data_IF_344461150647
#
_entry.id   IF_344461150647
#
_cell.length_a   1.000
_cell.length_b   1.000
_cell.length_c   1.000
_cell.angle_alpha   90.00
_cell.angle_beta   90.00
_cell.angle_gamma   90.00
#
_symmetry.space_group_name_H-M   'P 1'
#
loop_
_entity.id
_entity.type
_entity.pdbx_description
1 polymer ?
2 polymer ?
3 water ?
#
# COMPACT_ATOMS: atom_id res chain seq x y z
N UNK A 6 9.63 -33.23 -17.74
CA UNK A 6 10.17 -34.27 -16.84
C UNK A 6 11.40 -33.81 -16.08
N UNK A 7 12.27 -33.06 -16.75
CA UNK A 7 13.46 -32.57 -16.06
C UNK A 7 13.04 -31.66 -14.90
N UNK A 8 11.96 -30.91 -15.09
CA UNK A 8 11.46 -30.01 -14.07
C UNK A 8 10.99 -30.76 -12.84
N UNK A 9 10.26 -31.85 -13.05
CA UNK A 9 9.85 -32.71 -11.96
C UNK A 9 11.03 -33.27 -11.18
N UNK A 10 12.06 -33.75 -11.88
CA UNK A 10 13.24 -34.27 -11.19
C UNK A 10 13.97 -33.14 -10.43
N UNK A 11 14.01 -31.96 -11.03
CA UNK A 11 14.65 -30.80 -10.41
C UNK A 11 13.90 -30.41 -9.14
N UNK A 12 12.58 -30.31 -9.24
CA UNK A 12 11.78 -30.02 -8.06
C UNK A 12 11.99 -31.05 -6.97
N UNK A 13 11.95 -32.32 -7.35
CA UNK A 13 12.02 -33.42 -6.40
C UNK A 13 13.29 -33.41 -5.56
N UNK A 14 14.37 -32.83 -6.08
CA UNK A 14 15.62 -32.91 -5.35
C UNK A 14 15.80 -31.85 -4.27
N UNK A 15 14.91 -30.84 -4.24
CA UNK A 15 14.96 -29.79 -3.24
C UNK A 15 13.71 -29.84 -2.37
N UNK A 16 12.72 -30.57 -2.87
CA UNK A 16 11.42 -30.68 -2.21
C UNK A 16 11.51 -31.27 -0.79
N UNK A 17 10.65 -30.78 0.08
CA UNK A 17 10.50 -31.30 1.44
C UNK A 17 9.97 -32.73 1.42
N UNK A 18 10.48 -33.56 2.34
CA UNK A 18 10.03 -34.95 2.43
C UNK A 18 8.53 -35.05 2.66
N UNK A 19 7.97 -34.13 3.42
CA UNK A 19 6.57 -34.20 3.83
C UNK A 19 5.68 -33.26 3.02
N UNK A 20 5.98 -31.95 3.04
CA UNK A 20 5.18 -31.00 2.28
C UNK A 20 5.47 -31.07 0.78
N UNK A 21 4.51 -30.60 -0.03
CA UNK A 21 4.70 -30.51 -1.47
C UNK A 21 5.26 -29.13 -1.79
N UNK A 22 6.50 -28.91 -1.37
CA UNK A 22 7.11 -27.59 -1.44
C UNK A 22 8.60 -27.67 -1.16
N UNK A 23 9.32 -26.63 -1.58
CA UNK A 23 10.68 -26.45 -1.16
C UNK A 23 10.68 -25.59 0.10
N UNK A 24 11.22 -26.15 1.19
CA UNK A 24 11.39 -25.39 2.42
C UNK A 24 12.83 -24.92 2.55
N UNK A 25 13.27 -24.63 3.78
CA UNK A 25 14.60 -24.01 4.01
C UNK A 25 15.80 -24.90 3.67
N UNK A 26 15.67 -26.20 3.90
CA UNK A 26 16.78 -27.10 3.61
C UNK A 26 17.00 -27.18 2.11
N UNK A 27 15.92 -27.42 1.35
CA UNK A 27 15.98 -27.40 -0.09
C UNK A 27 16.43 -26.04 -0.63
N UNK A 28 15.81 -24.98 -0.14
CA UNK A 28 16.14 -23.63 -0.59
C UNK A 28 17.64 -23.38 -0.54
N UNK A 29 18.25 -23.85 0.55
CA UNK A 29 19.68 -23.66 0.79
C UNK A 29 20.51 -24.46 -0.23
N UNK A 30 20.19 -25.74 -0.40
CA UNK A 30 20.83 -26.56 -1.46
C UNK A 30 20.59 -25.97 -2.86
N UNK A 31 19.37 -25.49 -3.10
CA UNK A 31 19.03 -24.87 -4.37
C UNK A 31 19.91 -23.65 -4.68
N UNK A 32 20.07 -22.74 -3.72
CA UNK A 32 20.98 -21.62 -3.89
C UNK A 32 22.44 -22.06 -4.01
N UNK A 33 22.80 -23.09 -3.25
CA UNK A 33 24.15 -23.63 -3.37
C UNK A 33 24.44 -24.13 -4.79
N UNK A 34 23.52 -24.92 -5.35
CA UNK A 34 23.67 -25.39 -6.73
C UNK A 34 23.73 -24.25 -7.75
N UNK A 35 22.92 -23.21 -7.53
CA UNK A 35 22.98 -22.01 -8.36
C UNK A 35 24.27 -21.22 -8.16
N UNK A 36 25.05 -21.59 -7.13
CA UNK A 36 26.30 -20.90 -6.83
C UNK A 36 26.04 -19.45 -6.47
N UNK A 37 25.02 -19.27 -5.64
CA UNK A 37 24.52 -17.96 -5.31
C UNK A 37 24.37 -17.87 -3.79
N UNK A 38 24.80 -16.76 -3.20
CA UNK A 38 24.52 -16.56 -1.78
C UNK A 38 23.01 -16.43 -1.65
N UNK A 39 22.41 -17.13 -0.67
CA UNK A 39 20.94 -17.18 -0.50
C UNK A 39 20.28 -15.81 -0.28
N UNK A 40 21.04 -14.85 0.25
CA UNK A 40 20.48 -13.54 0.56
C UNK A 40 20.72 -12.51 -0.54
N UNK A 41 21.42 -12.90 -1.59
CA UNK A 41 21.80 -11.94 -2.63
C UNK A 41 20.66 -11.56 -3.60
N UNK A 42 20.88 -10.47 -4.34
CA UNK A 42 19.86 -9.83 -5.18
C UNK A 42 19.18 -10.76 -6.23
N UNK A 43 19.97 -11.60 -6.91
CA UNK A 43 19.41 -12.54 -7.87
C UNK A 43 18.39 -13.48 -7.26
N UNK A 44 18.58 -13.79 -5.98
CA UNK A 44 17.65 -14.68 -5.28
C UNK A 44 16.33 -13.97 -5.00
N UNK A 45 16.42 -12.69 -4.62
CA UNK A 45 15.22 -11.85 -4.56
C UNK A 45 14.53 -11.83 -5.95
N UNK A 46 15.29 -11.65 -7.02
CA UNK A 46 14.70 -11.65 -8.39
C UNK A 46 14.01 -12.98 -8.71
N UNK A 47 14.64 -14.09 -8.36
CA UNK A 47 14.05 -15.42 -8.53
C UNK A 47 12.74 -15.53 -7.78
N UNK A 48 12.73 -15.20 -6.48
CA UNK A 48 11.53 -15.24 -5.68
C UNK A 48 10.44 -14.35 -6.29
N UNK A 49 10.85 -13.18 -6.79
CA UNK A 49 9.95 -12.28 -7.49
C UNK A 49 9.31 -12.98 -8.71
N UNK A 50 10.15 -13.47 -9.63
CA UNK A 50 9.72 -14.25 -10.80
C UNK A 50 8.82 -15.45 -10.46
N UNK A 51 9.11 -16.13 -9.34
CA UNK A 51 8.30 -17.29 -8.92
C UNK A 51 7.08 -16.84 -8.13
N UNK A 52 7.00 -15.54 -7.87
CA UNK A 52 5.89 -14.98 -7.09
C UNK A 52 5.70 -15.70 -5.76
N UNK A 53 6.78 -15.85 -4.99
CA UNK A 53 6.72 -16.57 -3.73
C UNK A 53 6.01 -15.80 -2.58
N UNK A 54 6.60 -14.69 -2.18
CA UNK A 54 6.09 -13.87 -1.07
C UNK A 54 6.18 -14.50 0.34
N UNK A 55 6.43 -15.82 0.40
CA UNK A 55 6.82 -16.46 1.66
C UNK A 55 8.31 -16.80 1.64
N UNK A 56 9.12 -16.10 2.43
CA UNK A 56 10.56 -16.33 2.43
C UNK A 56 10.93 -17.76 2.75
N UNK A 57 11.87 -18.30 1.97
CA UNK A 57 12.49 -19.60 2.24
C UNK A 57 11.57 -20.71 1.80
N UNK A 58 10.63 -20.41 0.93
CA UNK A 58 9.71 -21.43 0.48
C UNK A 58 9.26 -21.18 -0.97
N UNK A 59 9.29 -22.24 -1.77
CA UNK A 59 8.64 -22.24 -3.09
C UNK A 59 7.68 -23.41 -3.08
N UNK A 60 6.38 -23.15 -3.15
CA UNK A 60 5.42 -24.26 -3.32
C UNK A 60 5.64 -24.90 -4.69
N UNK A 61 5.18 -26.15 -4.83
CA UNK A 61 5.23 -26.80 -6.13
C UNK A 61 4.76 -25.87 -7.28
N UNK A 62 3.63 -25.20 -7.11
CA UNK A 62 3.09 -24.32 -8.15
C UNK A 62 3.97 -23.11 -8.47
N UNK A 63 4.52 -22.49 -7.43
CA UNK A 63 5.42 -21.35 -7.62
C UNK A 63 6.65 -21.78 -8.41
N UNK A 64 7.22 -22.91 -8.01
CA UNK A 64 8.43 -23.40 -8.64
C UNK A 64 8.15 -23.74 -10.12
N UNK A 65 7.11 -24.52 -10.36
CA UNK A 65 6.75 -24.85 -11.74
C UNK A 65 6.36 -23.66 -12.60
N UNK A 66 5.48 -22.80 -12.08
CA UNK A 66 5.07 -21.60 -12.80
C UNK A 66 6.24 -20.66 -13.04
N UNK A 67 7.14 -20.57 -12.05
CA UNK A 67 8.27 -19.68 -12.12
C UNK A 67 9.35 -20.18 -13.07
N UNK A 68 9.64 -21.48 -13.01
CA UNK A 68 10.56 -22.07 -13.98
C UNK A 68 10.02 -21.93 -15.41
N UNK A 69 8.77 -22.32 -15.62
CA UNK A 69 8.13 -22.07 -16.92
C UNK A 69 8.21 -20.61 -17.37
N UNK A 70 8.02 -19.67 -16.45
CA UNK A 70 8.01 -18.25 -16.79
C UNK A 70 9.35 -17.78 -17.32
N UNK A 71 10.44 -18.38 -16.85
CA UNK A 71 11.78 -17.99 -17.29
C UNK A 71 12.40 -19.03 -18.22
N UNK A 72 11.58 -20.02 -18.61
CA UNK A 72 11.99 -21.06 -19.55
C UNK A 72 13.25 -21.79 -19.12
N UNK A 73 13.14 -22.43 -17.95
CA UNK A 73 14.23 -23.22 -17.43
C UNK A 73 13.62 -24.47 -16.81
N UNK A 74 14.32 -25.58 -16.95
CA UNK A 74 13.98 -26.79 -16.25
C UNK A 74 15.26 -27.37 -15.62
N UNK A 75 16.26 -26.52 -15.45
CA UNK A 75 17.54 -26.97 -14.93
C UNK A 75 18.29 -25.86 -14.21
N UNK A 76 19.21 -26.26 -13.34
CA UNK A 76 20.09 -25.34 -12.62
C UNK A 76 20.87 -24.46 -13.59
N UNK A 77 21.43 -25.07 -14.62
CA UNK A 77 22.19 -24.33 -15.63
C UNK A 77 21.31 -23.39 -16.45
N UNK A 78 20.08 -23.79 -16.70
CA UNK A 78 19.13 -22.96 -17.42
C UNK A 78 18.76 -21.71 -16.64
N UNK A 79 18.50 -21.89 -15.34
CA UNK A 79 18.20 -20.76 -14.47
C UNK A 79 19.36 -19.77 -14.43
N UNK A 80 20.57 -20.26 -14.20
CA UNK A 80 21.74 -19.37 -14.14
C UNK A 80 21.88 -18.56 -15.42
N UNK A 81 21.61 -19.19 -16.56
CA UNK A 81 21.73 -18.52 -17.85
C UNK A 81 20.75 -17.34 -17.98
N UNK A 82 19.63 -17.39 -17.25
CA UNK A 82 18.63 -16.32 -17.31
C UNK A 82 19.01 -15.12 -16.46
N UNK A 83 19.90 -15.31 -15.50
CA UNK A 83 20.20 -14.27 -14.50
C UNK A 83 20.48 -12.91 -15.13
N UNK A 84 21.42 -12.84 -16.08
CA UNK A 84 21.74 -11.54 -16.69
C UNK A 84 20.52 -10.82 -17.26
N UNK A 85 19.59 -11.56 -17.85
CA UNK A 85 18.41 -10.94 -18.42
C UNK A 85 17.35 -10.61 -17.34
N UNK A 86 17.39 -11.36 -16.24
CA UNK A 86 16.57 -11.03 -15.07
C UNK A 86 17.05 -9.71 -14.48
N UNK A 87 18.38 -9.57 -14.37
CA UNK A 87 18.97 -8.34 -13.87
C UNK A 87 18.53 -7.16 -14.74
N UNK A 88 18.57 -7.36 -16.05
CA UNK A 88 18.17 -6.33 -17.00
C UNK A 88 16.70 -5.99 -16.86
N UNK A 89 15.86 -7.02 -16.78
CA UNK A 89 14.42 -6.85 -16.60
C UNK A 89 14.11 -5.97 -15.40
N UNK A 90 14.77 -6.25 -14.27
CA UNK A 90 14.51 -5.57 -13.01
C UNK A 90 14.93 -4.11 -13.03
N UNK A 91 15.63 -3.70 -14.09
CA UNK A 91 16.05 -2.30 -14.24
C UNK A 91 15.01 -1.44 -14.96
N UNK A 92 14.12 -2.07 -15.72
CA UNK A 92 13.07 -1.34 -16.42
C UNK A 92 12.11 -0.75 -15.39
N UNK A 93 11.65 0.46 -15.63
CA UNK A 93 10.89 1.23 -14.64
C UNK A 93 9.66 0.51 -14.06
N UNK A 94 8.84 -0.05 -14.94
CA UNK A 94 7.61 -0.70 -14.49
C UNK A 94 7.85 -2.03 -13.79
N UNK A 95 8.82 -2.80 -14.28
CA UNK A 95 9.22 -4.03 -13.61
C UNK A 95 9.76 -3.72 -12.21
N UNK A 96 10.58 -2.69 -12.11
CA UNK A 96 11.14 -2.36 -10.82
C UNK A 96 10.07 -2.01 -9.80
N UNK A 97 9.11 -1.20 -10.21
CA UNK A 97 8.01 -0.85 -9.31
C UNK A 97 7.32 -2.11 -8.84
N UNK A 98 7.17 -3.08 -9.73
CA UNK A 98 6.51 -4.33 -9.38
C UNK A 98 7.36 -5.16 -8.41
N UNK A 99 8.67 -5.24 -8.70
CA UNK A 99 9.60 -5.94 -7.84
C UNK A 99 9.62 -5.31 -6.46
N UNK A 100 9.64 -3.97 -6.44
CA UNK A 100 9.56 -3.18 -5.21
C UNK A 100 8.29 -3.46 -4.37
N UNK A 101 7.12 -3.55 -5.01
CA UNK A 101 5.90 -3.88 -4.28
C UNK A 101 5.93 -5.31 -3.75
N UNK A 102 6.40 -6.26 -4.57
CA UNK A 102 6.58 -7.66 -4.20
C UNK A 102 7.52 -7.80 -2.99
N UNK A 103 8.57 -7.00 -2.95
CA UNK A 103 9.60 -7.14 -1.92
C UNK A 103 9.03 -6.91 -0.51
N UNK A 104 8.01 -6.03 -0.40
CA UNK A 104 7.40 -5.80 0.88
C UNK A 104 6.65 -7.05 1.36
N UNK A 105 5.82 -7.59 0.46
CA UNK A 105 5.03 -8.79 0.71
C UNK A 105 5.90 -10.01 1.03
N UNK A 106 7.03 -10.09 0.33
CA UNK A 106 8.00 -11.14 0.51
C UNK A 106 8.59 -11.10 1.92
N UNK A 107 9.07 -9.93 2.34
CA UNK A 107 9.68 -9.79 3.65
C UNK A 107 8.67 -9.94 4.77
N UNK A 108 7.39 -9.94 4.40
CA UNK A 108 6.32 -9.94 5.38
C UNK A 108 5.96 -11.34 5.87
N UNK A 109 6.09 -11.54 7.17
CA UNK A 109 5.77 -12.83 7.77
C UNK A 109 4.27 -13.02 7.94
N UNK A 110 3.61 -13.50 6.89
CA UNK A 110 2.17 -13.70 6.95
C UNK A 110 1.79 -14.98 7.70
N UNK A 111 2.78 -15.83 7.97
CA UNK A 111 2.53 -17.06 8.71
C UNK A 111 1.93 -16.78 10.10
N UNK A 112 2.42 -15.74 10.79
CA UNK A 112 1.78 -15.28 12.03
C UNK A 112 0.29 -14.94 11.80
N UNK A 113 0.03 -13.81 11.13
CA UNK A 113 1.08 -13.03 10.52
C UNK A 113 1.03 -11.53 10.75
N UNK A 114 2.21 -10.92 10.67
CA UNK A 114 2.38 -9.48 10.80
C UNK A 114 1.80 -8.70 9.60
N UNK A 115 1.64 -7.40 9.80
CA UNK A 115 1.15 -6.50 8.77
C UNK A 115 2.25 -5.50 8.44
N UNK A 116 3.29 -5.51 9.27
CA UNK A 116 4.48 -4.66 9.08
C UNK A 116 5.76 -5.51 9.01
N UNK A 117 6.78 -4.98 8.34
CA UNK A 117 8.10 -5.64 8.31
C UNK A 117 8.90 -5.35 9.57
N UNK A 118 9.65 -6.33 10.05
CA UNK A 118 10.57 -6.08 11.15
C UNK A 118 11.55 -5.02 10.67
N UNK A 119 11.82 -4.03 11.50
CA UNK A 119 12.77 -2.98 11.13
C UNK A 119 14.00 -3.52 10.37
N UNK A 120 14.58 -4.63 10.86
CA UNK A 120 15.86 -5.10 10.32
C UNK A 120 15.74 -5.80 8.97
N UNK A 121 14.61 -6.47 8.74
CA UNK A 121 14.25 -7.01 7.45
C UNK A 121 14.03 -5.88 6.45
N UNK A 122 13.25 -4.90 6.87
CA UNK A 122 13.05 -3.70 6.07
C UNK A 122 14.38 -3.12 5.64
N UNK A 123 15.32 -2.99 6.58
CA UNK A 123 16.63 -2.41 6.28
C UNK A 123 17.42 -3.27 5.28
N UNK A 124 17.41 -4.58 5.49
CA UNK A 124 18.07 -5.52 4.58
C UNK A 124 17.42 -5.53 3.20
N UNK A 125 16.09 -5.51 3.17
CA UNK A 125 15.33 -5.58 1.91
C UNK A 125 15.42 -4.27 1.11
N UNK A 126 15.43 -3.15 1.81
CA UNK A 126 15.65 -1.89 1.11
C UNK A 126 17.00 -1.85 0.42
N UNK A 127 18.05 -2.27 1.14
CA UNK A 127 19.40 -2.37 0.57
C UNK A 127 19.41 -3.32 -0.63
N UNK A 128 18.81 -4.50 -0.46
CA UNK A 128 18.76 -5.48 -1.51
C UNK A 128 17.99 -4.99 -2.77
N UNK A 129 16.78 -4.47 -2.59
CA UNK A 129 15.95 -4.11 -3.74
C UNK A 129 16.57 -2.99 -4.60
N UNK A 130 17.31 -2.09 -3.96
CA UNK A 130 17.93 -0.97 -4.68
C UNK A 130 19.32 -1.31 -5.25
N UNK A 131 19.71 -2.58 -5.17
CA UNK A 131 21.03 -3.04 -5.63
C UNK A 131 21.54 -2.38 -6.93
N UNK A 132 20.72 -2.36 -7.98
CA UNK A 132 21.19 -1.83 -9.28
C UNK A 132 21.07 -0.32 -9.39
N UNK A 133 20.35 0.30 -8.47
CA UNK A 133 20.05 1.73 -8.57
C UNK A 133 19.91 2.38 -7.20
N UNK A 134 21.03 2.65 -6.56
CA UNK A 134 21.02 3.33 -5.26
C UNK A 134 20.60 4.79 -5.39
N UNK A 135 19.45 5.15 -4.81
CA UNK A 135 19.08 6.58 -4.76
C UNK A 135 20.01 7.32 -3.80
N UNK A 136 20.26 8.61 -4.06
CA UNK A 136 21.12 9.44 -3.20
C UNK A 136 20.84 9.31 -1.70
N UNK A 137 19.57 9.24 -1.32
CA UNK A 137 19.17 9.28 0.09
C UNK A 137 19.22 7.94 0.83
N UNK A 138 19.52 6.86 0.11
CA UNK A 138 19.42 5.52 0.70
C UNK A 138 20.42 5.21 1.82
N UNK A 139 21.70 5.57 1.63
CA UNK A 139 22.72 5.27 2.64
C UNK A 139 22.37 5.87 4.00
N UNK A 140 22.01 7.14 4.03
CA UNK A 140 21.68 7.81 5.30
C UNK A 140 20.35 7.33 5.87
N UNK A 141 19.39 7.08 4.99
CA UNK A 141 18.10 6.57 5.41
C UNK A 141 18.29 5.25 6.17
N UNK A 142 19.21 4.41 5.68
CA UNK A 142 19.46 3.12 6.32
C UNK A 142 20.31 3.24 7.59
N UNK A 143 21.17 4.26 7.64
CA UNK A 143 21.91 4.58 8.86
C UNK A 143 20.94 5.04 9.94
N UNK A 144 20.02 5.90 9.53
CA UNK A 144 18.97 6.41 10.39
C UNK A 144 18.16 5.27 11.02
N UNK A 145 17.80 4.29 10.22
CA UNK A 145 16.96 3.19 10.69
C UNK A 145 17.66 2.17 11.58
N UNK A 146 18.96 1.98 11.39
CA UNK A 146 19.74 1.07 12.24
C UNK A 146 19.90 1.71 13.61
N UNK A 147 20.15 3.01 13.60
CA UNK A 147 20.19 3.77 14.83
C UNK A 147 18.81 3.76 15.48
N UNK A 148 17.78 3.99 14.66
CA UNK A 148 16.39 3.97 15.13
C UNK A 148 16.11 4.98 16.25
N UNK A 149 16.48 6.24 16.03
CA UNK A 149 16.32 7.33 16.99
C UNK A 149 14.97 7.32 17.68
N UNK A 150 13.89 7.10 16.94
CA UNK A 150 12.54 7.22 17.47
C UNK A 150 11.90 5.88 17.85
N UNK A 151 12.74 4.85 17.96
CA UNK A 151 12.27 3.53 18.37
C UNK A 151 10.99 3.05 17.71
N UNK A 152 11.04 2.82 16.39
CA UNK A 152 9.90 2.22 15.70
C UNK A 152 10.01 0.69 15.79
N UNK A 153 8.87 0.02 15.77
CA UNK A 153 8.84 -1.43 15.81
C UNK A 153 9.01 -2.03 14.41
N UNK A 154 8.35 -1.43 13.43
CA UNK A 154 8.39 -1.94 12.08
C UNK A 154 8.11 -0.92 11.01
N UNK A 155 8.01 -1.38 9.79
CA UNK A 155 7.73 -0.54 8.63
C UNK A 155 6.44 -1.05 8.00
N UNK A 156 5.47 -0.16 7.91
CA UNK A 156 4.16 -0.49 7.36
C UNK A 156 4.15 -0.44 5.83
N UNK A 157 3.05 -0.89 5.24
CA UNK A 157 2.92 -1.01 3.79
C UNK A 157 2.93 0.34 3.08
N UNK A 158 2.38 1.35 3.72
CA UNK A 158 2.26 2.68 3.10
C UNK A 158 3.58 3.43 3.21
N UNK A 159 4.28 3.25 4.31
CA UNK A 159 5.62 3.82 4.48
C UNK A 159 6.59 3.22 3.46
N UNK A 160 6.55 1.91 3.31
CA UNK A 160 7.35 1.23 2.29
C UNK A 160 6.96 1.75 0.91
N UNK A 161 5.65 1.75 0.62
CA UNK A 161 5.10 2.21 -0.67
C UNK A 161 5.55 3.62 -1.03
N UNK A 162 5.45 4.55 -0.08
CA UNK A 162 5.74 5.96 -0.38
C UNK A 162 7.23 6.30 -0.36
N UNK A 163 8.04 5.43 0.26
CA UNK A 163 9.49 5.65 0.26
C UNK A 163 10.11 5.76 -1.14
N UNK A 164 9.60 4.97 -2.09
CA UNK A 164 10.11 5.02 -3.46
C UNK A 164 9.95 6.41 -4.08
N UNK A 165 8.77 6.99 -3.93
CA UNK A 165 8.52 8.35 -4.43
C UNK A 165 9.40 9.37 -3.73
N UNK A 166 9.43 9.26 -2.41
CA UNK A 166 10.34 10.04 -1.60
C UNK A 166 11.76 10.09 -2.21
N UNK A 167 12.37 8.93 -2.44
CA UNK A 167 13.71 8.85 -3.03
C UNK A 167 13.81 9.57 -4.39
N UNK A 168 12.70 9.64 -5.11
CA UNK A 168 12.64 10.33 -6.40
C UNK A 168 12.44 11.84 -6.27
N UNK A 169 11.69 12.25 -5.25
CA UNK A 169 11.41 13.67 -5.07
C UNK A 169 12.61 14.45 -4.54
N UNK A 170 13.25 13.92 -3.50
CA UNK A 170 14.22 14.72 -2.76
C UNK A 170 15.65 14.17 -2.80
N UNK A 171 16.61 15.06 -2.52
CA UNK A 171 17.99 14.67 -2.38
C UNK A 171 18.74 14.58 -3.70
N UNK A 172 20.07 14.76 -3.64
CA UNK A 172 20.88 14.85 -2.42
C UNK A 172 20.66 16.12 -1.59
N UNK A 173 20.15 17.17 -2.22
CA UNK A 173 20.06 18.50 -1.60
C UNK A 173 19.01 18.64 -0.48
N UNK A 174 17.93 17.88 -0.57
CA UNK A 174 16.79 18.03 0.35
C UNK A 174 15.97 19.27 0.02
N UNK A 175 16.26 19.90 -1.12
CA UNK A 175 15.66 21.20 -1.42
C UNK A 175 14.17 21.10 -1.71
N UNK A 176 13.71 19.91 -2.08
CA UNK A 176 12.30 19.69 -2.42
C UNK A 176 11.48 19.12 -1.27
N UNK A 177 12.10 18.99 -0.09
CA UNK A 177 11.37 18.48 1.07
C UNK A 177 10.52 19.55 1.76
N UNK A 178 9.24 19.23 1.96
CA UNK A 178 8.37 20.09 2.76
C UNK A 178 7.83 19.35 3.98
N UNK A 179 8.13 19.88 5.16
CA UNK A 179 7.60 19.31 6.40
C UNK A 179 6.08 19.29 6.39
N UNK A 180 5.49 20.15 5.57
CA UNK A 180 4.04 20.29 5.45
C UNK A 180 3.35 19.20 4.61
N UNK A 181 4.14 18.49 3.80
CA UNK A 181 3.60 17.47 2.90
C UNK A 181 3.19 16.21 3.66
N UNK A 182 2.17 15.53 3.16
CA UNK A 182 1.62 14.32 3.79
C UNK A 182 2.50 13.06 3.57
N UNK A 183 3.79 13.17 3.88
CA UNK A 183 4.68 12.02 3.89
C UNK A 183 4.44 11.26 5.20
N UNK A 184 4.70 9.93 5.22
CA UNK A 184 4.62 9.30 6.55
C UNK A 184 5.54 10.06 7.48
N UNK A 185 5.16 10.21 8.74
CA UNK A 185 5.88 11.07 9.66
C UNK A 185 7.31 10.61 9.89
N UNK A 186 7.55 9.31 9.75
CA UNK A 186 8.91 8.80 9.80
C UNK A 186 9.88 9.52 8.85
N UNK A 187 9.41 9.94 7.68
CA UNK A 187 10.27 10.65 6.75
C UNK A 187 10.74 11.99 7.35
N UNK A 188 9.86 12.66 8.09
CA UNK A 188 10.21 13.92 8.75
C UNK A 188 11.22 13.71 9.88
N UNK A 189 10.98 12.68 10.69
CA UNK A 189 11.92 12.26 11.72
C UNK A 189 13.32 12.06 11.13
N UNK A 190 13.35 11.54 9.91
CA UNK A 190 14.60 11.25 9.24
C UNK A 190 15.26 12.52 8.73
N UNK A 191 14.46 13.41 8.15
CA UNK A 191 15.01 14.64 7.65
C UNK A 191 15.66 15.45 8.77
N UNK A 192 15.01 15.48 9.93
CA UNK A 192 15.57 16.16 11.09
C UNK A 192 16.90 15.51 11.48
N UNK A 193 16.84 14.21 11.76
CA UNK A 193 18.02 13.42 12.06
C UNK A 193 19.15 13.65 11.05
N UNK A 194 18.78 13.82 9.79
CA UNK A 194 19.77 13.97 8.73
C UNK A 194 20.31 15.39 8.67
N UNK A 195 19.49 16.37 9.08
CA UNK A 195 19.98 17.73 9.26
C UNK A 195 20.98 17.81 10.41
N UNK A 196 20.67 17.14 11.52
CA UNK A 196 21.57 17.13 12.66
C UNK A 196 22.92 16.50 12.32
N UNK A 197 22.92 15.39 11.58
CA UNK A 197 24.19 14.75 11.27
C UNK A 197 25.03 15.58 10.32
N UNK A 198 24.40 16.31 9.42
CA UNK A 198 25.13 17.24 8.57
C UNK A 198 25.78 18.35 9.40
N UNK A 199 25.09 18.80 10.43
CA UNK A 199 25.65 19.75 11.39
C UNK A 199 26.87 19.15 12.08
N UNK A 200 26.64 18.12 12.90
CA UNK A 200 27.73 17.42 13.60
C UNK A 200 28.85 16.95 12.65
N UNK A 201 28.65 17.10 11.34
CA UNK A 201 29.70 16.76 10.37
C UNK A 201 30.48 18.00 9.97
N UNK B 6 -22.37 -5.72 28.64
CA UNK B 6 -23.60 -6.50 28.45
C UNK B 6 -24.54 -5.86 27.42
N UNK B 7 -24.72 -4.54 27.51
CA UNK B 7 -25.49 -3.83 26.51
C UNK B 7 -24.81 -3.99 25.15
N UNK B 8 -23.48 -3.88 25.17
CA UNK B 8 -22.69 -3.96 23.96
C UNK B 8 -22.83 -5.34 23.29
N UNK B 9 -22.81 -6.39 24.10
CA UNK B 9 -23.12 -7.74 23.61
C UNK B 9 -24.50 -7.80 22.95
N UNK B 10 -25.53 -7.26 23.60
CA UNK B 10 -26.88 -7.23 23.04
C UNK B 10 -27.00 -6.40 21.76
N UNK B 11 -26.28 -5.27 21.73
CA UNK B 11 -26.23 -4.41 20.55
C UNK B 11 -25.66 -5.16 19.36
N UNK B 12 -24.58 -5.90 19.59
CA UNK B 12 -23.94 -6.70 18.55
C UNK B 12 -24.87 -7.79 18.00
N UNK B 13 -25.49 -8.53 18.90
CA UNK B 13 -26.30 -9.68 18.52
C UNK B 13 -27.54 -9.22 17.75
N UNK B 14 -27.88 -7.96 17.93
CA UNK B 14 -29.00 -7.35 17.22
C UNK B 14 -28.76 -7.27 15.69
N UNK B 15 -27.51 -7.09 15.28
CA UNK B 15 -27.15 -6.93 13.87
C UNK B 15 -26.28 -8.07 13.35
N UNK B 16 -25.84 -8.92 14.26
CA UNK B 16 -24.99 -10.04 13.92
C UNK B 16 -25.67 -10.98 12.93
N UNK B 17 -24.85 -11.66 12.14
CA UNK B 17 -25.31 -12.68 11.21
C UNK B 17 -25.69 -13.96 11.96
N UNK B 18 -26.62 -14.72 11.41
CA UNK B 18 -27.10 -15.94 12.06
C UNK B 18 -26.00 -16.99 12.18
N UNK B 19 -25.04 -16.96 11.26
CA UNK B 19 -24.02 -17.99 11.20
C UNK B 19 -22.63 -17.48 11.61
N UNK B 20 -22.11 -16.47 10.92
CA UNK B 20 -20.79 -15.93 11.24
C UNK B 20 -20.79 -15.11 12.56
N UNK B 21 -19.63 -14.99 13.18
CA UNK B 21 -19.50 -14.12 14.35
C UNK B 21 -19.15 -12.70 13.89
N UNK B 22 -20.07 -12.09 13.14
CA UNK B 22 -19.83 -10.80 12.53
C UNK B 22 -21.13 -10.15 12.11
N UNK B 23 -21.07 -8.84 11.90
CA UNK B 23 -22.13 -8.10 11.24
C UNK B 23 -21.81 -8.06 9.75
N UNK B 24 -22.68 -8.65 8.94
CA UNK B 24 -22.52 -8.62 7.49
C UNK B 24 -23.44 -7.55 6.88
N UNK B 25 -23.75 -7.63 5.59
CA UNK B 25 -24.46 -6.52 4.94
C UNK B 25 -25.88 -6.26 5.45
N UNK B 26 -26.65 -7.32 5.71
CA UNK B 26 -28.01 -7.17 6.21
C UNK B 26 -28.00 -6.42 7.54
N UNK B 27 -27.16 -6.87 8.47
CA UNK B 27 -27.06 -6.24 9.77
C UNK B 27 -26.49 -4.83 9.66
N UNK B 28 -25.54 -4.66 8.74
CA UNK B 28 -24.90 -3.36 8.57
C UNK B 28 -25.94 -2.31 8.15
N UNK B 29 -26.87 -2.72 7.29
CA UNK B 29 -27.91 -1.83 6.79
C UNK B 29 -28.85 -1.43 7.93
N UNK B 30 -29.25 -2.40 8.73
CA UNK B 30 -30.08 -2.15 9.92
C UNK B 30 -29.40 -1.24 10.92
N UNK B 31 -28.09 -1.42 11.08
CA UNK B 31 -27.29 -0.64 12.02
C UNK B 31 -27.23 0.85 11.63
N UNK B 32 -26.87 1.13 10.39
CA UNK B 32 -26.90 2.50 9.87
C UNK B 32 -28.32 3.09 9.94
N UNK B 33 -29.32 2.26 9.66
CA UNK B 33 -30.69 2.74 9.75
C UNK B 33 -31.03 3.20 11.19
N UNK B 34 -30.75 2.37 12.18
CA UNK B 34 -30.93 2.78 13.57
C UNK B 34 -30.12 4.03 13.91
N UNK B 35 -28.94 4.18 13.33
CA UNK B 35 -28.10 5.36 13.57
C UNK B 35 -28.69 6.58 12.88
N UNK B 36 -29.64 6.35 11.98
CA UNK B 36 -30.20 7.40 11.13
C UNK B 36 -29.18 8.02 10.17
N UNK B 37 -28.27 7.20 9.65
CA UNK B 37 -27.29 7.66 8.66
C UNK B 37 -27.41 6.86 7.35
N UNK B 38 -27.28 7.54 6.21
CA UNK B 38 -27.05 6.87 4.93
C UNK B 38 -25.80 6.01 5.04
N UNK B 39 -25.91 4.71 4.70
CA UNK B 39 -24.78 3.75 4.77
C UNK B 39 -23.50 4.18 4.06
N UNK B 40 -23.61 5.13 3.12
CA UNK B 40 -22.47 5.59 2.33
C UNK B 40 -21.95 6.97 2.76
N UNK B 41 -22.52 7.57 3.81
CA UNK B 41 -22.04 8.89 4.23
C UNK B 41 -20.73 8.90 5.05
N UNK B 42 -20.16 10.09 5.17
CA UNK B 42 -18.85 10.30 5.77
C UNK B 42 -18.71 9.75 7.19
N UNK B 43 -19.79 9.87 7.98
CA UNK B 43 -19.78 9.41 9.36
C UNK B 43 -19.62 7.91 9.46
N UNK B 44 -20.07 7.20 8.43
CA UNK B 44 -20.01 5.75 8.43
C UNK B 44 -18.60 5.32 8.06
N UNK B 45 -17.98 6.08 7.17
CA UNK B 45 -16.56 5.91 6.91
C UNK B 45 -15.75 6.14 8.20
N UNK B 46 -16.10 7.18 8.98
CA UNK B 46 -15.40 7.45 10.26
C UNK B 46 -15.60 6.30 11.26
N UNK B 47 -16.80 5.72 11.30
CA UNK B 47 -17.01 4.54 12.14
C UNK B 47 -16.12 3.40 11.74
N UNK B 48 -16.16 3.03 10.46
CA UNK B 48 -15.33 1.95 9.93
C UNK B 48 -13.87 2.19 10.33
N UNK B 49 -13.42 3.42 10.18
CA UNK B 49 -12.07 3.82 10.57
C UNK B 49 -11.79 3.60 12.09
N UNK B 50 -12.61 4.17 12.96
CA UNK B 50 -12.50 3.92 14.41
C UNK B 50 -12.55 2.44 14.76
N UNK B 51 -13.44 1.70 14.09
CA UNK B 51 -13.55 0.26 14.32
C UNK B 51 -12.39 -0.51 13.65
N UNK B 52 -11.57 0.18 12.87
CA UNK B 52 -10.53 -0.47 12.06
C UNK B 52 -11.09 -1.64 11.22
N UNK B 53 -12.23 -1.42 10.57
CA UNK B 53 -12.85 -2.42 9.70
C UNK B 53 -11.96 -2.76 8.50
N UNK B 54 -11.67 -4.04 8.31
CA UNK B 54 -10.92 -4.48 7.14
C UNK B 54 -11.79 -4.32 5.88
N UNK B 55 -12.97 -4.90 5.94
CA UNK B 55 -13.79 -5.16 4.78
C UNK B 55 -15.09 -4.37 4.79
N UNK B 56 -15.35 -3.64 3.71
CA UNK B 56 -16.63 -2.97 3.52
C UNK B 56 -17.80 -3.89 3.83
N UNK B 57 -18.76 -3.36 4.59
CA UNK B 57 -20.02 -4.03 4.84
C UNK B 57 -19.91 -5.12 5.89
N UNK B 58 -18.79 -5.17 6.59
CA UNK B 58 -18.61 -6.16 7.65
C UNK B 58 -17.91 -5.56 8.88
N UNK B 59 -18.43 -5.86 10.06
CA UNK B 59 -17.69 -5.67 11.31
C UNK B 59 -17.58 -7.03 11.97
N UNK B 60 -16.37 -7.50 12.20
CA UNK B 60 -16.21 -8.71 13.00
C UNK B 60 -16.58 -8.39 14.46
N UNK B 61 -16.91 -9.41 15.24
CA UNK B 61 -17.16 -9.18 16.66
C UNK B 61 -16.08 -8.30 17.28
N UNK B 62 -14.82 -8.64 17.02
CA UNK B 62 -13.68 -7.92 17.60
C UNK B 62 -13.64 -6.46 17.14
N UNK B 63 -13.91 -6.25 15.86
CA UNK B 63 -13.94 -4.89 15.34
C UNK B 63 -15.01 -4.09 16.06
N UNK B 64 -16.18 -4.69 16.20
CA UNK B 64 -17.32 -4.01 16.79
C UNK B 64 -17.08 -3.67 18.26
N UNK B 65 -16.63 -4.67 19.02
CA UNK B 65 -16.33 -4.48 20.44
C UNK B 65 -15.17 -3.52 20.70
N UNK B 66 -14.07 -3.72 19.99
CA UNK B 66 -12.93 -2.81 20.12
C UNK B 66 -13.31 -1.42 19.66
N UNK B 67 -14.07 -1.34 18.57
CA UNK B 67 -14.47 -0.06 18.00
C UNK B 67 -15.39 0.68 18.95
N UNK B 68 -16.39 -0.02 19.48
CA UNK B 68 -17.28 0.60 20.47
C UNK B 68 -16.58 1.03 21.76
N UNK B 69 -15.67 0.19 22.26
CA UNK B 69 -14.89 0.55 23.45
C UNK B 69 -14.03 1.78 23.23
N UNK B 70 -13.50 1.91 22.02
CA UNK B 70 -12.62 3.03 21.71
C UNK B 70 -13.36 4.37 21.66
N UNK B 71 -14.63 4.34 21.29
CA UNK B 71 -15.42 5.58 21.28
C UNK B 71 -16.35 5.62 22.49
N UNK B 72 -16.07 4.76 23.47
CA UNK B 72 -16.84 4.72 24.71
C UNK B 72 -18.35 4.73 24.45
N UNK B 73 -18.85 3.76 23.70
CA UNK B 73 -20.30 3.63 23.51
C UNK B 73 -20.72 2.17 23.52
N UNK B 74 -21.94 1.94 23.97
CA UNK B 74 -22.46 0.58 24.02
C UNK B 74 -23.91 0.56 23.54
N UNK B 75 -24.28 1.60 22.81
CA UNK B 75 -25.68 1.80 22.43
C UNK B 75 -25.75 2.68 21.19
N UNK B 76 -26.84 2.58 20.45
CA UNK B 76 -27.08 3.40 19.26
C UNK B 76 -26.98 4.89 19.57
N UNK B 77 -27.66 5.32 20.64
CA UNK B 77 -27.58 6.72 21.08
C UNK B 77 -26.17 7.11 21.49
N UNK B 78 -25.46 6.21 22.15
CA UNK B 78 -24.10 6.51 22.55
C UNK B 78 -23.23 6.83 21.36
N UNK B 79 -23.31 5.98 20.33
CA UNK B 79 -22.53 6.16 19.11
C UNK B 79 -22.87 7.49 18.44
N UNK B 80 -24.16 7.76 18.30
CA UNK B 80 -24.61 8.98 17.64
C UNK B 80 -24.06 10.21 18.34
N UNK B 81 -23.98 10.15 19.67
CA UNK B 81 -23.51 11.31 20.44
C UNK B 81 -22.01 11.58 20.24
N UNK B 82 -21.27 10.57 19.78
CA UNK B 82 -19.85 10.73 19.47
C UNK B 82 -19.60 11.37 18.11
N UNK B 83 -20.60 11.35 17.24
CA UNK B 83 -20.39 11.77 15.84
C UNK B 83 -19.68 13.11 15.70
N UNK B 84 -20.15 14.15 16.41
CA UNK B 84 -19.44 15.43 16.33
C UNK B 84 -17.95 15.39 16.72
N UNK B 85 -17.57 14.57 17.70
CA UNK B 85 -16.16 14.45 18.10
C UNK B 85 -15.32 13.70 17.08
N UNK B 86 -15.92 12.71 16.41
CA UNK B 86 -15.22 12.02 15.31
C UNK B 86 -15.00 12.96 14.13
N UNK B 87 -15.99 13.79 13.82
CA UNK B 87 -15.85 14.77 12.74
C UNK B 87 -14.68 15.71 13.02
N UNK B 88 -14.61 16.21 14.26
CA UNK B 88 -13.54 17.11 14.67
C UNK B 88 -12.19 16.40 14.74
N UNK B 89 -12.20 15.19 15.25
CA UNK B 89 -10.99 14.38 15.28
C UNK B 89 -10.42 14.16 13.87
N UNK B 90 -11.30 13.94 12.89
CA UNK B 90 -10.87 13.68 11.50
C UNK B 90 -10.39 14.93 10.76
N UNK B 91 -10.62 16.11 11.32
CA UNK B 91 -10.08 17.37 10.79
C UNK B 91 -8.63 17.57 11.18
N UNK B 92 -8.16 16.86 12.20
CA UNK B 92 -6.78 17.02 12.65
C UNK B 92 -5.83 16.42 11.60
N UNK B 93 -4.79 17.17 11.25
CA UNK B 93 -3.98 16.83 10.09
C UNK B 93 -3.41 15.40 10.15
N UNK B 94 -2.96 14.98 11.33
CA UNK B 94 -2.36 13.66 11.47
C UNK B 94 -3.40 12.52 11.51
N UNK B 95 -4.54 12.80 12.12
CA UNK B 95 -5.67 11.89 12.10
C UNK B 95 -6.25 11.75 10.69
N UNK B 96 -6.33 12.86 9.96
CA UNK B 96 -6.85 12.79 8.62
C UNK B 96 -5.94 11.92 7.75
N UNK B 97 -4.64 12.17 7.85
CA UNK B 97 -3.68 11.39 7.09
C UNK B 97 -3.89 9.90 7.33
N UNK B 98 -4.17 9.54 8.59
CA UNK B 98 -4.41 8.15 8.94
C UNK B 98 -5.71 7.61 8.35
N UNK B 99 -6.74 8.46 8.36
CA UNK B 99 -8.03 8.12 7.80
C UNK B 99 -7.88 7.90 6.30
N UNK B 100 -7.05 8.74 5.69
CA UNK B 100 -6.81 8.69 4.25
C UNK B 100 -6.10 7.40 3.82
N UNK B 101 -5.10 6.94 4.57
CA UNK B 101 -4.49 5.64 4.25
C UNK B 101 -5.51 4.55 4.51
N UNK B 102 -6.25 4.68 5.61
CA UNK B 102 -7.26 3.69 5.97
C UNK B 102 -8.27 3.52 4.84
N UNK B 103 -8.70 4.64 4.25
CA UNK B 103 -9.78 4.62 3.29
C UNK B 103 -9.40 3.73 2.10
N UNK B 104 -8.14 3.79 1.69
CA UNK B 104 -7.67 2.94 0.61
C UNK B 104 -7.86 1.44 0.92
N UNK B 105 -7.32 0.99 2.04
CA UNK B 105 -7.44 -0.42 2.46
C UNK B 105 -8.89 -0.86 2.52
N UNK B 106 -9.72 0.03 3.05
CA UNK B 106 -11.13 -0.23 3.26
C UNK B 106 -11.86 -0.41 1.91
N UNK B 107 -11.42 0.34 0.90
CA UNK B 107 -11.99 0.24 -0.43
C UNK B 107 -11.56 -1.03 -1.16
N UNK B 108 -10.37 -1.50 -0.82
CA UNK B 108 -9.74 -2.66 -1.45
C UNK B 108 -10.48 -3.95 -1.16
N UNK B 109 -10.83 -4.68 -2.21
CA UNK B 109 -11.59 -5.91 -2.05
C UNK B 109 -10.82 -7.04 -1.38
N UNK B 110 -11.13 -7.26 -0.10
CA UNK B 110 -10.54 -8.30 0.74
C UNK B 110 -10.97 -9.72 0.33
N UNK B 111 -10.00 -10.64 0.31
CA UNK B 111 -10.22 -12.06 0.00
C UNK B 111 -10.61 -12.34 -1.46
N UNK B 112 -11.01 -11.31 -2.20
CA UNK B 112 -11.13 -11.42 -3.64
C UNK B 112 -9.76 -11.10 -4.25
N UNK B 113 -8.80 -10.84 -3.38
CA UNK B 113 -7.42 -10.61 -3.76
C UNK B 113 -7.15 -9.45 -4.70
N UNK B 114 -7.83 -8.33 -4.50
CA UNK B 114 -7.59 -7.18 -5.37
C UNK B 114 -6.55 -6.26 -4.78
N UNK B 115 -5.68 -5.71 -5.63
CA UNK B 115 -4.54 -4.92 -5.18
C UNK B 115 -4.65 -3.47 -5.64
N UNK B 116 -5.70 -3.16 -6.40
CA UNK B 116 -6.04 -1.78 -6.72
C UNK B 116 -7.53 -1.53 -6.44
N UNK B 117 -7.92 -0.25 -6.35
CA UNK B 117 -9.33 0.14 -6.23
C UNK B 117 -10.05 0.17 -7.60
N UNK B 118 -11.33 -0.16 -7.64
CA UNK B 118 -12.08 0.05 -8.88
C UNK B 118 -12.25 1.54 -9.09
N UNK B 119 -12.03 2.00 -10.31
CA UNK B 119 -12.08 3.43 -10.61
C UNK B 119 -13.28 4.16 -9.97
N UNK B 120 -14.45 3.52 -10.01
CA UNK B 120 -15.66 4.16 -9.50
C UNK B 120 -15.70 4.21 -7.98
N UNK B 121 -15.15 3.18 -7.34
CA UNK B 121 -15.04 3.14 -5.91
C UNK B 121 -14.06 4.21 -5.44
N UNK B 122 -12.88 4.27 -6.07
CA UNK B 122 -11.90 5.29 -5.78
C UNK B 122 -12.50 6.69 -5.87
N UNK B 123 -13.25 6.95 -6.93
CA UNK B 123 -13.89 8.24 -7.12
C UNK B 123 -14.85 8.56 -5.97
N UNK B 124 -15.70 7.60 -5.64
CA UNK B 124 -16.65 7.77 -4.55
C UNK B 124 -15.92 7.99 -3.22
N UNK B 125 -14.83 7.26 -3.00
CA UNK B 125 -14.07 7.34 -1.75
C UNK B 125 -13.26 8.63 -1.63
N UNK B 126 -12.72 9.10 -2.74
CA UNK B 126 -12.11 10.42 -2.77
C UNK B 126 -13.13 11.52 -2.43
N UNK B 127 -14.30 11.51 -3.06
CA UNK B 127 -15.30 12.52 -2.73
C UNK B 127 -15.61 12.43 -1.24
N UNK B 128 -15.76 11.20 -0.76
CA UNK B 128 -16.10 10.95 0.64
C UNK B 128 -14.99 11.36 1.63
N UNK B 129 -13.76 10.89 1.42
CA UNK B 129 -12.68 11.15 2.39
C UNK B 129 -12.43 12.65 2.55
N UNK B 130 -12.57 13.41 1.47
CA UNK B 130 -12.35 14.87 1.54
C UNK B 130 -13.60 15.67 1.93
N UNK B 131 -14.64 14.99 2.41
CA UNK B 131 -15.92 15.61 2.77
C UNK B 131 -15.82 16.96 3.52
N UNK B 132 -14.90 17.06 4.48
CA UNK B 132 -14.81 18.29 5.28
C UNK B 132 -13.85 19.34 4.71
N UNK B 133 -12.94 18.91 3.83
CA UNK B 133 -11.90 19.77 3.30
C UNK B 133 -11.61 19.48 1.83
N UNK B 134 -12.56 19.80 0.95
CA UNK B 134 -12.29 19.67 -0.49
C UNK B 134 -11.07 20.49 -0.85
N UNK B 135 -10.03 19.84 -1.37
CA UNK B 135 -8.94 20.64 -1.91
C UNK B 135 -9.30 21.19 -3.29
N UNK B 136 -8.74 22.34 -3.64
CA UNK B 136 -9.06 23.06 -4.88
C UNK B 136 -8.98 22.22 -6.17
N UNK B 137 -8.16 21.17 -6.19
CA UNK B 137 -8.00 20.36 -7.40
C UNK B 137 -8.94 19.15 -7.46
N UNK B 138 -9.66 18.87 -6.36
CA UNK B 138 -10.47 17.66 -6.26
C UNK B 138 -11.52 17.51 -7.37
N UNK B 139 -12.36 18.52 -7.54
CA UNK B 139 -13.43 18.48 -8.54
C UNK B 139 -12.95 18.18 -9.95
N UNK B 140 -11.91 18.89 -10.38
CA UNK B 140 -11.37 18.71 -11.73
C UNK B 140 -10.78 17.31 -11.90
N UNK B 141 -10.05 16.85 -10.90
CA UNK B 141 -9.47 15.50 -10.89
C UNK B 141 -10.53 14.40 -10.99
N UNK B 142 -11.64 14.58 -10.30
CA UNK B 142 -12.70 13.57 -10.28
C UNK B 142 -13.48 13.65 -11.59
N UNK B 143 -13.64 14.87 -12.09
CA UNK B 143 -14.16 15.10 -13.41
C UNK B 143 -13.35 14.29 -14.44
N UNK B 144 -12.05 14.53 -14.48
CA UNK B 144 -11.09 13.76 -15.26
C UNK B 144 -11.27 12.25 -15.09
N UNK B 145 -11.25 11.76 -13.85
CA UNK B 145 -11.35 10.32 -13.61
C UNK B 145 -12.67 9.74 -14.09
N UNK B 146 -13.72 10.55 -14.03
CA UNK B 146 -15.04 10.13 -14.49
C UNK B 146 -15.08 9.87 -16.00
N UNK B 147 -14.44 10.76 -16.77
CA UNK B 147 -14.31 10.58 -18.21
C UNK B 147 -13.42 9.40 -18.53
N UNK B 148 -12.44 9.15 -17.66
CA UNK B 148 -11.42 8.12 -17.89
C UNK B 148 -10.78 8.17 -19.29
N UNK B 149 -10.42 9.39 -19.74
CA UNK B 149 -9.79 9.60 -21.04
C UNK B 149 -8.71 8.55 -21.32
N UNK B 150 -7.86 8.27 -20.34
CA UNK B 150 -6.75 7.33 -20.57
C UNK B 150 -7.17 5.87 -20.43
N UNK B 151 -8.46 5.65 -20.20
CA UNK B 151 -8.97 4.30 -20.00
C UNK B 151 -8.14 3.49 -19.01
N UNK B 152 -8.23 3.85 -17.74
CA UNK B 152 -7.50 3.12 -16.69
C UNK B 152 -8.37 2.04 -16.08
N UNK B 153 -7.71 1.00 -15.57
CA UNK B 153 -8.38 -0.19 -15.10
C UNK B 153 -8.49 -0.25 -13.57
N UNK B 154 -8.15 0.84 -12.89
CA UNK B 154 -8.13 0.85 -11.44
C UNK B 154 -7.14 1.84 -10.87
N UNK B 155 -7.18 2.03 -9.55
CA UNK B 155 -6.32 2.99 -8.88
C UNK B 155 -5.43 2.26 -7.88
N UNK B 156 -4.14 2.39 -8.06
CA UNK B 156 -3.16 1.71 -7.21
C UNK B 156 -2.87 2.44 -5.89
N UNK B 157 -2.31 1.72 -4.94
CA UNK B 157 -1.91 2.30 -3.66
C UNK B 157 -1.00 3.51 -3.84
N UNK B 158 -0.24 3.48 -4.92
CA UNK B 158 0.77 4.46 -5.23
C UNK B 158 0.10 5.77 -5.62
N UNK B 159 -0.91 5.65 -6.48
CA UNK B 159 -1.64 6.78 -6.99
C UNK B 159 -2.51 7.39 -5.89
N UNK B 160 -3.07 6.53 -5.05
CA UNK B 160 -3.92 6.98 -3.97
C UNK B 160 -3.14 7.83 -2.97
N UNK B 161 -2.09 7.24 -2.41
CA UNK B 161 -1.26 7.91 -1.39
C UNK B 161 -0.64 9.21 -1.91
N UNK B 162 -0.10 9.16 -3.11
CA UNK B 162 0.59 10.30 -3.69
C UNK B 162 -0.36 11.44 -4.07
N UNK B 163 -1.66 11.14 -4.21
CA UNK B 163 -2.64 12.16 -4.56
C UNK B 163 -2.91 13.14 -3.42
N UNK B 164 -2.81 12.67 -2.18
CA UNK B 164 -2.89 13.61 -1.05
C UNK B 164 -1.74 14.63 -1.12
N UNK B 165 -0.52 14.16 -1.37
CA UNK B 165 0.61 15.07 -1.58
C UNK B 165 0.33 16.07 -2.70
N UNK B 166 -0.26 15.57 -3.78
CA UNK B 166 -0.57 16.35 -4.98
C UNK B 166 -1.55 17.51 -4.69
N UNK B 167 -2.58 17.25 -3.90
CA UNK B 167 -3.52 18.31 -3.58
C UNK B 167 -2.81 19.46 -2.85
N UNK B 168 -1.85 19.12 -1.99
CA UNK B 168 -1.08 20.11 -1.23
C UNK B 168 -0.07 20.88 -2.10
N UNK B 169 0.64 20.16 -2.95
CA UNK B 169 1.63 20.79 -3.82
C UNK B 169 0.94 21.68 -4.87
N UNK B 170 -0.12 21.17 -5.49
CA UNK B 170 -0.90 21.98 -6.41
C UNK B 170 -1.60 23.13 -5.68
N UNK B 171 -2.18 22.84 -4.53
CA UNK B 171 -2.94 23.85 -3.81
C UNK B 171 -3.96 24.51 -4.73
N UNK B 172 -3.98 25.84 -4.76
CA UNK B 172 -5.02 26.58 -5.49
C UNK B 172 -4.70 26.73 -6.98
N UNK B 173 -3.47 26.41 -7.37
CA UNK B 173 -3.00 26.75 -8.70
C UNK B 173 -2.33 25.57 -9.42
N UNK B 174 -2.83 25.28 -10.61
CA UNK B 174 -2.34 24.15 -11.41
C UNK B 174 -0.93 24.38 -11.95
N UNK B 175 -0.51 25.64 -12.01
CA UNK B 175 0.83 25.98 -12.48
C UNK B 175 1.87 25.59 -11.44
N UNK B 176 1.42 25.25 -10.24
CA UNK B 176 2.33 24.71 -9.25
C UNK B 176 2.90 23.37 -9.70
N UNK B 177 2.17 22.72 -10.59
CA UNK B 177 2.63 21.46 -11.14
C UNK B 177 3.86 21.66 -12.01
N UNK B 178 4.78 20.72 -11.89
CA UNK B 178 5.96 20.66 -12.74
C UNK B 178 6.24 19.18 -12.87
N UNK B 179 6.45 18.70 -14.09
CA UNK B 179 6.77 17.30 -14.22
C UNK B 179 8.04 16.96 -13.44
N UNK B 180 8.80 17.99 -13.06
CA UNK B 180 10.06 17.85 -12.31
C UNK B 180 9.85 17.15 -10.97
N UNK B 181 8.80 17.57 -10.25
CA UNK B 181 8.24 16.76 -9.19
C UNK B 181 8.02 15.37 -9.81
N UNK B 182 8.29 14.31 -9.07
CA UNK B 182 8.22 12.96 -9.66
C UNK B 182 6.89 12.26 -9.37
N UNK B 183 5.86 12.66 -10.09
CA UNK B 183 4.51 12.16 -9.84
C UNK B 183 4.18 10.89 -10.62
N UNK B 184 3.25 10.09 -10.06
CA UNK B 184 2.63 8.99 -10.83
C UNK B 184 2.20 9.53 -12.18
N UNK B 185 2.44 8.77 -13.25
CA UNK B 185 2.15 9.25 -14.59
C UNK B 185 0.70 9.70 -14.79
N UNK B 186 -0.23 9.13 -14.02
CA UNK B 186 -1.62 9.53 -14.13
C UNK B 186 -1.89 11.01 -13.80
N UNK B 187 -1.10 11.56 -12.88
CA UNK B 187 -1.17 12.98 -12.54
C UNK B 187 -0.67 13.83 -13.72
N UNK B 188 0.37 13.35 -14.40
CA UNK B 188 0.88 14.01 -15.57
C UNK B 188 -0.22 14.08 -16.64
N UNK B 189 -0.84 12.94 -16.92
CA UNK B 189 -1.94 12.86 -17.87
C UNK B 189 -3.06 13.82 -17.50
N UNK B 190 -3.43 13.82 -16.23
CA UNK B 190 -4.52 14.65 -15.74
C UNK B 190 -4.30 16.13 -16.03
N UNK B 191 -3.10 16.61 -15.72
CA UNK B 191 -2.77 18.03 -15.89
C UNK B 191 -2.87 18.46 -17.36
N UNK B 192 -2.28 17.67 -18.26
CA UNK B 192 -2.42 17.91 -19.68
C UNK B 192 -3.89 17.97 -20.09
N UNK B 193 -4.62 16.93 -19.75
CA UNK B 193 -6.03 16.85 -20.09
C UNK B 193 -6.79 18.08 -19.59
N UNK B 194 -6.51 18.49 -18.36
CA UNK B 194 -7.20 19.64 -17.78
C UNK B 194 -6.89 20.95 -18.52
N UNK B 195 -5.66 21.08 -19.01
CA UNK B 195 -5.27 22.30 -19.70
C UNK B 195 -5.96 22.38 -21.05
N UNK B 196 -6.04 21.24 -21.74
CA UNK B 196 -6.82 21.13 -22.97
C UNK B 196 -8.28 21.45 -22.72
N UNK B 197 -8.84 20.93 -21.63
CA UNK B 197 -10.23 21.18 -21.30
C UNK B 197 -10.51 22.68 -21.14
N UNK B 198 -9.63 23.36 -20.42
CA UNK B 198 -9.76 24.80 -20.25
C UNK B 198 -9.76 25.48 -21.61
N UNK B 199 -8.80 25.08 -22.46
CA UNK B 199 -8.71 25.59 -23.82
C UNK B 199 -10.02 25.45 -24.56
N UNK B 200 -10.53 24.22 -24.63
CA UNK B 200 -11.80 23.97 -25.31
C UNK B 200 -12.99 24.72 -24.71
N UNK B 201 -12.90 25.07 -23.43
CA UNK B 201 -14.04 25.69 -22.74
C UNK B 201 -14.03 27.21 -22.69
N UNK B 202 -13.20 27.84 -23.52
CA UNK B 202 -13.13 29.29 -23.53
C UNK B 202 -12.32 29.86 -22.38
N UNK B 203 -11.51 29.01 -21.76
CA UNK B 203 -10.55 29.44 -20.76
C UNK B 203 -9.20 29.09 -21.34
N UNK B 204 -8.13 29.61 -20.77
CA UNK B 204 -6.84 29.38 -21.39
C UNK B 204 -6.51 30.36 -22.50
N UNK B 205 -5.31 30.24 -23.04
CA UNK B 205 -4.82 31.20 -24.01
C UNK B 205 -3.88 30.48 -25.00
N UNK B 206 -4.43 29.50 -25.72
CA UNK B 206 -3.69 28.77 -26.73
C UNK B 206 -2.50 28.02 -26.15
N UNK B 207 -1.33 28.24 -26.76
CA UNK B 207 -0.10 27.59 -26.37
C UNK B 207 0.44 28.08 -25.02
N UNK B 208 -0.28 29.00 -24.38
CA UNK B 208 0.19 29.57 -23.11
C UNK B 208 -0.68 29.11 -21.93
N UNK B 209 -0.08 29.11 -20.74
CA UNK B 209 -0.82 28.88 -19.48
C UNK B 209 -1.59 30.13 -19.07
N UNK B 210 -2.81 29.97 -18.56
CA UNK B 210 -3.60 31.15 -18.18
C UNK B 210 -4.48 30.99 -16.94
N UNK B 211 -4.71 32.09 -16.23
CA UNK B 211 -5.55 32.11 -15.04
C UNK B 211 -4.75 32.26 -13.75
N UNK C 2 16.46 -13.87 3.56
CA UNK C 2 17.06 -13.25 4.74
C UNK C 2 16.87 -14.06 6.02
N UNK C 3 15.76 -14.77 6.13
CA UNK C 3 15.48 -15.54 7.34
C UNK C 3 15.96 -17.00 7.30
N UNK C 4 16.59 -17.42 6.18
CA UNK C 4 17.07 -18.79 6.01
C UNK C 4 18.02 -19.28 7.11
N UNK C 5 19.02 -18.48 7.43
CA UNK C 5 20.01 -18.83 8.45
C UNK C 5 19.32 -19.10 9.82
N UNK C 6 18.51 -18.15 10.29
CA UNK C 6 17.72 -18.32 11.51
C UNK C 6 16.85 -19.57 11.48
N UNK C 7 16.24 -19.85 10.33
CA UNK C 7 15.32 -20.97 10.20
C UNK C 7 16.05 -22.31 10.21
N UNK C 8 17.36 -22.28 9.93
CA UNK C 8 18.15 -23.51 9.86
C UNK C 8 18.79 -23.83 11.20
N UNK C 9 18.70 -22.90 12.16
CA UNK C 9 19.24 -23.09 13.50
C UNK C 9 18.21 -23.65 14.48
N UNK D 2 -19.96 1.54 0.47
CA UNK D 2 -20.29 1.76 -0.93
C UNK D 2 -20.84 0.52 -1.65
N UNK D 3 -20.27 -0.65 -1.39
CA UNK D 3 -20.74 -1.87 -2.04
C UNK D 3 -21.99 -2.47 -1.38
N UNK D 4 -22.59 -1.78 -0.42
CA UNK D 4 -23.75 -2.33 0.30
C UNK D 4 -24.98 -2.54 -0.60
N UNK D 5 -25.35 -1.53 -1.36
CA UNK D 5 -26.53 -1.59 -2.22
C UNK D 5 -26.47 -2.83 -3.11
N UNK D 6 -25.33 -3.06 -3.74
CA UNK D 6 -25.16 -4.17 -4.66
C UNK D 6 -24.98 -5.53 -3.99
N UNK D 7 -24.55 -5.55 -2.73
CA UNK D 7 -24.42 -6.81 -2.01
C UNK D 7 -25.79 -7.30 -1.53
N UNK D 8 -26.69 -6.36 -1.26
CA UNK D 8 -28.04 -6.69 -0.82
C UNK D 8 -28.94 -7.06 -2.00
N UNK D 9 -28.36 -7.18 -3.20
CA UNK D 9 -29.12 -7.52 -4.41
C UNK D 9 -29.03 -9.01 -4.79
#
# INVERSE_FOLDING_TARGET
GSSSLQRLEELFRRYKDEREDAILEEGMERFCNDLCVDPTEFRVLLLAWKFQAATMCKFTRKEFFDGCKAISADSIDGICARFPSLLTEAKQEDKFKDLYRFTFQFGLDSEEGQRSLHREIAIALWKLVFTQNNPPVLDQWLNFLTENPSGIKGISRDTWNMFLNFTQVIGPDLSNYSEDEAWPSLFDTFVEWEMERRKREGEGRGALSSGPEGLCPEEQT
GSSSLQRLEELFRRYKDEREDAILEEGMERFCNDLCVDPTEFRVLLLAWKFQAATMCKFTRKEFFDGCKAISADSIDGICARFPSLLTEAKQEDKFKDLYRFTFQFGLDSEEGQRSLHREIAIALWKLVFTQNNPPVLDQWLNFLTENPSGIKGISRDTWNMFLNFTQVIGPDLSNYSEDEAWPSLFDTFVEWEMERRKREGEGRGALSSGPEGLCPEEQT
XLTLASKLKRDDGLKGSRTAATASD
XLTLASKLKRDDGLKGSRTAATASD
#
